data_IF_550320670131
#
_entry.id   IF_550320670131
#
_cell.length_a   1.000
_cell.length_b   1.000
_cell.length_c   1.000
_cell.angle_alpha   90.00
_cell.angle_beta   90.00
_cell.angle_gamma   90.00
#
_symmetry.space_group_name_H-M   'P 1'
#
loop_
_entity.id
_entity.type
_entity.pdbx_description
1 polymer ?
#
# COMPACT_ATOMS: atom_id res chain seq x y z
N UNK A 1 -7.88 -49.00 -61.50
CA UNK A 1 -6.49 -49.21 -60.23
C UNK A 1 -5.71 -47.81 -60.61
N UNK A 2 -6.04 -46.05 -59.67
CA UNK A 2 -4.78 -45.12 -59.77
C UNK A 2 -4.71 -44.62 -58.39
N UNK A 3 -4.10 -44.82 -57.87
CA UNK A 3 -3.50 -44.58 -56.02
C UNK A 3 -2.99 -42.89 -56.49
N UNK A 4 -3.74 -42.19 -55.74
CA UNK A 4 -3.36 -40.98 -55.62
C UNK A 4 -2.46 -40.36 -54.44
N UNK A 5 -1.37 -40.18 -53.72
CA UNK A 5 -0.96 -39.91 -52.83
C UNK A 5 -0.84 -38.56 -52.92
N UNK A 6 -1.27 -37.92 -51.92
CA UNK A 6 -1.09 -36.16 -51.77
C UNK A 6 -0.61 -36.22 -50.74
N UNK A 7 0.67 -36.01 -50.59
CA UNK A 7 1.61 -35.59 -49.55
C UNK A 7 1.03 -34.05 -49.64
N UNK A 8 1.10 -33.94 -47.92
CA UNK A 8 0.84 -32.82 -47.60
C UNK A 8 2.02 -32.14 -46.43
N UNK A 9 2.69 -31.49 -47.35
CA UNK A 9 3.49 -30.68 -46.42
C UNK A 9 3.15 -29.49 -45.45
N UNK A 10 2.70 -30.00 -44.26
CA UNK A 10 2.85 -28.83 -43.14
C UNK A 10 3.86 -27.68 -42.72
N UNK A 11 3.69 -26.86 -43.57
CA UNK A 11 4.78 -25.55 -43.07
C UNK A 11 4.23 -24.65 -41.84
N UNK A 12 4.91 -25.16 -40.69
CA UNK A 12 4.35 -24.52 -39.38
C UNK A 12 5.18 -23.89 -39.49
N UNK A 13 5.14 -22.77 -39.63
CA UNK A 13 4.76 -21.17 -39.72
C UNK A 13 4.92 -20.58 -38.20
N UNK A 14 6.17 -21.00 -37.28
CA UNK A 14 6.70 -19.85 -35.87
C UNK A 14 6.42 -18.96 -35.78
N UNK A 15 5.06 -18.37 -35.61
CA UNK A 15 4.95 -16.79 -35.40
C UNK A 15 5.57 -16.30 -34.24
N UNK A 16 6.60 -16.03 -34.18
CA UNK A 16 8.05 -15.62 -33.03
C UNK A 16 6.91 -13.75 -33.36
N UNK A 17 5.95 -13.73 -32.19
CA UNK A 17 5.21 -12.74 -31.70
C UNK A 17 6.44 -12.13 -30.69
N UNK A 18 7.42 -11.65 -31.37
CA UNK A 18 7.52 -10.91 -30.04
C UNK A 18 6.92 -9.52 -29.65
N UNK A 19 6.28 -9.82 -28.10
CA UNK A 19 6.06 -8.98 -27.40
C UNK A 19 6.63 -7.63 -27.92
N UNK A 20 6.50 -6.56 -27.82
CA UNK A 20 6.62 -5.00 -27.79
C UNK A 20 5.98 -4.74 -26.74
N UNK A 21 6.25 -4.93 -25.23
CA UNK A 21 5.58 -4.37 -23.78
C UNK A 21 6.31 -3.12 -24.18
N UNK A 22 4.93 -2.59 -24.53
CA UNK A 22 4.66 -0.75 -24.49
C UNK A 22 5.40 -0.04 -23.88
N UNK A 23 5.59 1.13 -24.18
CA UNK A 23 6.46 2.31 -23.37
C UNK A 23 5.86 2.47 -21.84
N UNK A 24 4.34 2.48 -22.00
CA UNK A 24 3.76 2.56 -20.61
C UNK A 24 4.13 1.57 -19.25
N UNK A 25 4.49 0.39 -19.22
CA UNK A 25 5.67 -0.52 -18.85
C UNK A 25 6.68 0.58 -18.31
N UNK A 26 7.45 0.65 -19.19
CA UNK A 26 8.73 1.24 -18.99
C UNK A 26 8.57 2.68 -18.15
N UNK A 27 7.60 3.55 -17.96
CA UNK A 27 7.58 4.56 -17.55
C UNK A 27 6.60 4.11 -16.18
N UNK A 28 5.94 3.27 -15.95
CA UNK A 28 5.89 2.91 -14.52
C UNK A 28 7.15 2.24 -13.63
N UNK A 29 7.99 1.62 -14.60
CA UNK A 29 9.38 0.90 -14.32
C UNK A 29 10.44 2.35 -13.71
N UNK A 30 10.37 3.11 -14.44
CA UNK A 30 11.44 4.58 -14.69
C UNK A 30 11.04 5.28 -13.06
N UNK A 31 9.76 5.60 -13.16
CA UNK A 31 9.05 6.01 -12.18
C UNK A 31 9.76 5.64 -10.57
N UNK A 32 9.67 4.30 -10.18
CA UNK A 32 9.82 3.52 -9.17
C UNK A 32 11.32 3.61 -9.32
N UNK A 33 12.52 4.01 -10.43
CA UNK A 33 13.72 4.03 -10.57
C UNK A 33 14.42 5.14 -9.56
N UNK A 34 13.77 6.26 -10.14
CA UNK A 34 13.68 7.54 -9.56
C UNK A 34 13.76 7.86 -8.40
N UNK A 35 12.68 7.06 -7.87
CA UNK A 35 12.46 7.48 -6.38
C UNK A 35 13.21 6.21 -5.38
N UNK A 36 14.16 5.27 -6.09
CA UNK A 36 15.64 4.47 -5.99
C UNK A 36 16.35 5.26 -5.60
N UNK A 37 17.15 6.72 -6.32
CA UNK A 37 17.82 7.43 -6.73
C UNK A 37 18.10 8.53 -5.96
N UNK A 38 16.91 8.69 -5.50
CA UNK A 38 16.65 9.81 -3.99
C UNK A 38 16.86 9.17 -2.71
N UNK A 39 17.04 8.04 -2.39
CA UNK A 39 16.98 7.19 -1.03
C UNK A 39 18.58 7.16 -0.96
N UNK A 40 19.50 6.98 -1.90
CA UNK A 40 20.94 6.69 -2.00
C UNK A 40 21.70 7.99 -1.60
N UNK A 41 21.01 9.38 -1.95
CA UNK A 41 21.64 10.37 -1.80
C UNK A 41 21.39 10.52 -0.35
N UNK A 42 20.04 10.29 0.20
CA UNK A 42 19.82 10.78 1.43
C UNK A 42 20.65 10.09 2.31
N UNK A 43 21.62 8.25 2.45
CA UNK A 43 22.07 7.94 3.04
C UNK A 43 23.67 8.26 3.15
N UNK A 44 24.00 8.89 1.70
CA UNK A 44 25.38 9.61 1.84
C UNK A 44 25.30 11.15 2.87
N UNK A 45 24.72 11.51 3.15
CA UNK A 45 24.13 13.04 4.07
C UNK A 45 24.53 12.49 5.81
N UNK A 46 24.10 11.39 6.14
CA UNK A 46 24.07 11.00 7.34
C UNK A 46 25.50 10.16 7.60
N UNK A 47 26.16 10.40 6.93
CA UNK A 47 27.81 9.61 7.39
C UNK A 47 28.47 10.24 7.86
N UNK A 48 28.77 11.71 7.62
CA UNK A 48 29.85 13.03 8.13
C UNK A 48 29.23 13.56 9.52
N UNK A 49 28.24 13.37 10.33
CA UNK A 49 27.88 13.83 11.47
C UNK A 49 28.35 12.86 12.45
N UNK A 50 29.71 13.12 12.81
CA UNK A 50 29.67 12.43 13.68
C UNK A 50 29.86 12.96 15.37
N UNK A 51 29.10 13.12 16.26
CA UNK A 51 29.33 13.99 17.59
C UNK A 51 30.51 13.43 18.82
N UNK A 52 30.80 14.24 18.77
CA UNK A 52 31.92 14.47 19.84
C UNK A 52 31.97 13.95 21.16
N UNK A 53 32.87 13.22 21.38
CA UNK A 53 32.92 13.01 23.00
C UNK A 53 32.19 13.03 24.07
N UNK A 54 31.26 11.44 24.83
CA UNK A 54 30.89 11.45 26.00
C UNK A 54 32.04 12.08 27.38
N UNK A 55 31.36 13.04 28.16
CA UNK A 55 32.47 13.36 29.12
C UNK A 55 31.42 12.12 30.10
N UNK A 56 32.30 11.99 30.88
CA UNK A 56 31.87 10.89 32.56
C UNK A 56 31.15 11.51 33.52
N UNK A 57 30.15 10.54 33.95
CA UNK A 57 29.09 10.92 35.01
C UNK A 57 29.78 11.32 36.30
N UNK A 58 29.47 12.41 36.87
CA UNK A 58 30.02 12.29 38.17
C UNK A 58 28.68 12.03 38.97
N UNK A 59 28.77 11.33 40.34
CA UNK A 59 28.67 10.48 41.34
C UNK A 59 27.67 11.39 42.21
N UNK A 60 26.18 11.37 42.28
CA UNK A 60 25.71 11.82 42.99
C UNK A 60 25.87 11.18 44.29
N UNK A 61 26.63 12.32 45.28
CA UNK A 61 26.88 11.76 46.74
C UNK A 61 25.28 11.92 47.70
N UNK A 62 24.90 10.76 48.29
CA UNK A 62 23.74 10.49 49.09
C UNK A 62 23.94 11.52 50.68
N UNK A 63 23.41 11.97 50.88
CA UNK A 63 23.19 12.67 51.87
C UNK A 63 21.95 12.62 52.39
N UNK A 64 22.17 12.12 53.76
CA UNK A 64 21.37 11.22 54.97
C UNK A 64 20.71 12.64 55.62
N UNK A 65 19.43 12.00 56.29
CA UNK A 65 18.61 13.26 56.87
C UNK A 65 19.44 13.52 58.23
N UNK A 66 18.75 14.64 58.49
CA UNK A 66 18.91 15.42 59.56
C UNK A 66 17.90 15.41 60.49
N UNK A 67 17.98 15.53 61.74
CA UNK A 67 17.28 15.40 62.89
C UNK A 67 16.21 16.40 63.50
N UNK A 68 15.05 15.99 63.69
CA UNK A 68 14.19 16.96 63.83
C UNK A 68 14.13 17.72 65.33
N UNK A 69 13.53 18.87 65.41
CA UNK A 69 13.91 19.61 66.58
C UNK A 69 12.04 19.80 67.14
N UNK A 70 11.60 19.64 68.15
CA UNK A 70 10.30 20.24 68.34
C UNK A 70 10.52 21.67 69.10
N UNK A 71 9.76 22.73 68.88
CA UNK A 71 9.23 23.83 69.62
C UNK A 71 9.07 24.79 69.33
N UNK A 72 8.41 25.86 69.01
CA UNK A 72 8.03 26.83 70.04
C UNK A 72 6.58 27.89 69.59
N UNK A 73 5.17 27.44 70.17
CA UNK A 73 4.28 28.39 69.54
C UNK A 73 4.77 29.87 70.08
N UNK A 74 4.04 30.46 69.85
CA UNK A 74 4.08 31.97 69.53
C UNK A 74 2.79 32.72 68.27
N UNK A 75 1.33 32.89 69.23
CA UNK A 75 0.65 33.54 68.51
C UNK A 75 1.00 34.99 68.58
N UNK A 76 0.07 35.13 67.25
CA UNK A 76 0.23 36.73 67.08
C UNK A 76 -0.67 36.87 66.01
N UNK A 77 -1.56 37.42 66.73
CA UNK A 77 -2.96 37.81 65.53
C UNK A 77 -2.49 39.30 64.62
N UNK A 78 -2.57 39.44 63.64
CA UNK A 78 -2.28 40.66 62.79
C UNK A 78 -3.19 40.47 61.74
N UNK A 79 -4.15 41.30 61.32
CA UNK A 79 -5.37 41.17 60.64
C UNK A 79 -4.93 42.76 59.74
N UNK A 80 -4.67 41.42 58.48
CA UNK A 80 -4.05 42.25 57.57
C UNK A 80 -4.76 42.08 56.00
N UNK A 81 -4.85 43.15 55.25
CA UNK A 81 -6.23 43.59 54.48
C UNK A 81 -5.88 42.88 53.17
N UNK A 82 -7.07 42.59 53.24
CA UNK A 82 -7.43 41.13 51.61
C UNK A 82 -6.41 41.86 50.20
N UNK A 83 -5.59 41.02 50.22
CA UNK A 83 -4.59 40.93 48.97
C UNK A 83 -5.80 40.34 48.20
N UNK A 84 -5.56 40.49 46.30
CA UNK A 84 -6.10 40.41 45.16
C UNK A 84 -6.02 38.61 45.13
N UNK A 85 -6.78 38.07 45.12
CA UNK A 85 -6.83 36.54 44.88
C UNK A 85 -5.80 36.32 44.18
N UNK A 86 -4.82 35.33 44.44
CA UNK A 86 -4.09 34.60 43.78
C UNK A 86 -4.22 33.61 42.62
N UNK A 87 -4.85 33.79 41.42
CA UNK A 87 -4.70 33.20 41.00
C UNK A 87 -4.95 31.76 41.17
N UNK A 88 -5.39 30.57 41.37
CA UNK A 88 -5.15 29.36 41.66
C UNK A 88 -4.85 28.38 40.60
N UNK A 89 -3.21 28.35 40.54
CA UNK A 89 -2.84 28.20 39.08
C UNK A 89 -3.22 26.34 39.77
N UNK A 90 -4.24 25.82 39.33
CA UNK A 90 -4.48 24.55 39.74
C UNK A 90 -3.68 23.39 39.61
N UNK A 91 -3.29 22.94 40.59
CA UNK A 91 -2.49 21.95 40.80
C UNK A 91 -3.51 20.61 40.08
N UNK A 92 -2.72 20.00 38.92
CA UNK A 92 -3.58 18.93 38.36
C UNK A 92 -2.88 17.94 39.19
N UNK A 93 -4.45 16.74 39.09
CA UNK A 93 -4.49 16.07 40.33
C UNK A 93 -3.68 14.53 39.52
N UNK A 94 -2.94 13.61 40.46
CA UNK A 94 -2.03 13.02 40.12
C UNK A 94 -2.75 11.78 38.92
N UNK A 95 -4.15 11.77 38.83
CA UNK A 95 -5.02 11.31 37.80
C UNK A 95 -5.01 11.88 36.65
N UNK A 96 -4.75 13.13 36.43
CA UNK A 96 -4.56 14.15 35.77
C UNK A 96 -3.43 13.84 35.10
N UNK A 97 -2.40 14.28 35.71
CA UNK A 97 -0.90 13.87 35.42
C UNK A 97 -0.45 13.10 34.39
N UNK A 98 -1.58 11.75 35.22
CA UNK A 98 -0.83 9.93 34.55
C UNK A 98 -1.81 9.79 32.81
N UNK A 99 -2.75 10.74 33.09
CA UNK A 99 -3.59 10.91 31.57
C UNK A 99 -2.88 11.56 30.85
N UNK A 100 -2.55 13.48 31.08
CA UNK A 100 -1.70 13.74 30.19
C UNK A 100 -0.22 13.17 29.57
N UNK A 101 0.22 12.64 30.60
CA UNK A 101 1.67 11.70 29.60
C UNK A 101 1.72 10.76 29.16
N UNK A 102 0.17 10.10 29.10
CA UNK A 102 -0.29 8.75 28.69
C UNK A 102 -0.53 9.50 26.88
N UNK A 103 -1.50 10.29 27.10
CA UNK A 103 -1.72 11.20 25.68
C UNK A 103 -0.70 11.68 25.17
N UNK A 104 0.45 12.57 25.54
CA UNK A 104 2.05 12.80 25.24
C UNK A 104 2.43 11.45 24.11
N UNK A 105 2.34 10.46 25.54
CA UNK A 105 3.27 9.11 24.50
C UNK A 105 2.60 8.78 23.32
N UNK A 106 1.04 8.86 23.34
CA UNK A 106 0.26 8.05 21.91
C UNK A 106 0.51 9.04 21.28
N UNK A 107 0.52 10.00 21.71
CA UNK A 107 0.82 11.51 20.23
C UNK A 107 2.37 11.39 19.59
N UNK A 108 3.32 11.23 20.15
CA UNK A 108 4.37 11.54 19.79
C UNK A 108 4.67 9.47 19.27
N UNK A 109 3.82 8.74 19.48
CA UNK A 109 4.19 7.11 18.92
C UNK A 109 3.33 7.41 17.79
N UNK A 110 2.46 8.49 17.70
CA UNK A 110 1.78 8.65 16.43
C UNK A 110 2.71 9.16 15.34
N UNK A 111 3.51 10.08 15.87
CA UNK A 111 4.28 10.95 15.11
C UNK A 111 5.38 10.67 14.30
N UNK A 112 5.71 9.77 15.40
CA UNK A 112 6.69 8.32 15.09
C UNK A 112 6.82 7.09 13.82
N UNK A 113 5.43 7.06 13.99
CA UNK A 113 4.82 6.01 12.59
C UNK A 113 4.71 6.79 11.75
N UNK A 114 3.43 7.75 11.31
CA UNK A 114 3.04 8.37 10.32
C UNK A 114 3.34 10.30 9.52
N UNK A 115 5.13 10.21 10.37
CA UNK A 115 5.46 11.67 10.11
C UNK A 115 6.49 11.16 9.25
N UNK A 116 6.26 9.92 8.56
CA UNK A 116 7.19 9.13 6.99
C UNK A 116 6.79 10.03 5.79
N UNK A 117 7.65 10.29 5.03
CA UNK A 117 7.56 11.05 3.62
C UNK A 117 7.49 10.04 2.44
N UNK A 118 7.76 9.22 2.30
CA UNK A 118 7.13 8.20 1.23
C UNK A 118 6.97 6.72 2.40
N UNK A 119 6.53 6.27 1.72
CA UNK A 119 5.68 4.02 2.02
C UNK A 119 5.46 4.04 0.61
N UNK A 120 6.45 2.67 0.74
CA UNK A 120 6.70 1.97 -0.24
C UNK A 120 5.44 0.21 0.16
N UNK A 121 5.21 -0.36 -1.01
CA UNK A 121 4.40 -1.52 -0.44
C UNK A 121 4.70 -2.92 -1.50
N UNK A 122 4.70 -3.76 -0.92
CA UNK A 122 4.73 -4.94 -2.19
C UNK A 122 3.63 -6.24 -1.30
N UNK A 123 2.92 -6.75 -2.29
CA UNK A 123 1.81 -7.50 -1.77
C UNK A 123 1.53 -8.91 -3.20
N UNK A 124 0.34 -9.57 -2.62
CA UNK A 124 -0.23 -10.06 -3.27
C UNK A 124 -1.30 -10.48 -2.70
N UNK A 125 -2.87 -11.28 -3.53
CA UNK A 125 -3.94 -11.27 -3.62
C UNK A 125 -4.82 -11.78 -4.14
N UNK A 126 -6.09 -11.17 -4.83
CA UNK A 126 -6.72 -12.11 -5.79
C UNK A 126 -7.93 -11.13 -6.35
N UNK A 127 -8.13 -11.60 -7.29
CA UNK A 127 -9.34 -10.56 -7.98
C UNK A 127 -10.52 -11.44 -8.58
N UNK A 128 -11.59 -11.10 -8.25
CA UNK A 128 -13.02 -11.86 -9.01
C UNK A 128 -12.73 -11.18 -10.03
N UNK A 129 -12.47 -11.80 -11.40
CA UNK A 129 -12.84 -10.93 -12.85
C UNK A 129 -14.00 -11.71 -13.47
N UNK A 130 -14.31 -11.19 -14.65
CA UNK A 130 -15.36 -11.61 -15.56
C UNK A 130 -14.76 -11.28 -16.64
N UNK A 131 -14.34 -12.65 -17.38
CA UNK A 131 -13.40 -12.55 -18.73
C UNK A 131 -14.10 -12.27 -20.33
N UNK A 132 -15.68 -12.36 -19.79
CA UNK A 132 -16.32 -12.31 -21.28
C UNK A 132 -17.83 -11.72 -20.68
N UNK A 133 -18.68 -11.25 -21.63
CA UNK A 133 -20.11 -10.75 -21.19
C UNK A 133 -20.83 -12.20 -20.62
N UNK A 134 -20.87 -13.34 -21.45
CA UNK A 134 -21.22 -14.48 -21.58
C UNK A 134 -20.80 -15.67 -20.29
N UNK A 135 -19.79 -15.21 -19.66
CA UNK A 135 -18.66 -15.99 -18.94
C UNK A 135 -18.63 -16.18 -17.82
N UNK A 136 -18.62 -17.06 -16.79
CA UNK A 136 -18.49 -16.93 -15.48
C UNK A 136 -17.23 -15.79 -14.90
N UNK A 137 -17.32 -15.71 -13.81
CA UNK A 137 -16.33 -15.02 -12.70
C UNK A 137 -15.32 -15.86 -12.88
N UNK A 138 -13.89 -15.34 -12.83
CA UNK A 138 -12.91 -16.66 -12.00
C UNK A 138 -12.08 -15.61 -10.92
N UNK A 139 -11.03 -16.50 -10.53
CA UNK A 139 -10.59 -15.93 -9.81
C UNK A 139 -8.77 -15.59 -10.29
N UNK A 140 -8.50 -14.51 -10.22
CA UNK A 140 -7.30 -13.96 -10.22
C UNK A 140 -5.95 -14.06 -9.54
N UNK A 141 -4.73 -14.58 -9.60
CA UNK A 141 -3.92 -13.73 -8.43
C UNK A 141 -3.02 -13.17 -9.01
N UNK A 142 -3.23 -12.18 -8.03
CA UNK A 142 -2.23 -10.85 -8.27
C UNK A 142 -1.09 -10.80 -7.46
N UNK A 143 -0.03 -10.12 -8.01
CA UNK A 143 1.28 -9.47 -6.90
C UNK A 143 0.88 -7.83 -7.53
N UNK A 144 1.27 -6.97 -6.77
CA UNK A 144 1.30 -5.67 -6.51
C UNK A 144 2.06 -4.81 -5.92
N UNK A 145 2.78 -3.95 -6.55
CA UNK A 145 3.69 -2.73 -5.88
C UNK A 145 3.46 -1.71 -6.48
N UNK A 146 3.88 -0.59 -5.00
CA UNK A 146 3.20 0.78 -4.93
C UNK A 146 4.36 1.94 -4.33
N UNK A 147 3.80 2.96 -4.56
CA UNK A 147 4.49 4.11 -3.22
C UNK A 147 3.47 5.29 -3.13
N UNK A 148 3.55 5.45 -2.37
CA UNK A 148 2.81 6.46 -1.59
C UNK A 148 3.49 7.95 -1.22
N UNK A 149 3.28 9.21 -1.94
CA UNK A 149 4.16 10.49 -1.55
C UNK A 149 3.17 11.02 -0.51
N UNK A 150 3.43 11.06 0.98
CA UNK A 150 2.50 12.09 1.37
C UNK A 150 2.78 13.44 2.07
N UNK A 151 1.98 14.11 1.79
CA UNK A 151 2.22 15.74 1.95
C UNK A 151 1.58 15.95 3.31
N UNK A 152 0.73 15.13 4.09
CA UNK A 152 0.72 15.54 5.65
C UNK A 152 0.48 13.99 5.80
N UNK A 153 0.10 13.82 7.51
CA UNK A 153 0.45 12.74 8.32
C UNK A 153 -0.67 11.85 7.60
N UNK A 154 -2.17 12.79 6.53
CA UNK A 154 -3.40 11.91 6.62
C UNK A 154 -3.35 11.67 4.89
N UNK A 155 -3.15 12.88 4.16
CA UNK A 155 -2.96 12.77 2.84
C UNK A 155 -1.58 12.93 2.31
N UNK A 156 -1.91 11.55 0.96
CA UNK A 156 -0.98 11.57 -0.23
C UNK A 156 -1.08 11.11 -1.34
N UNK A 157 -0.56 11.22 -2.49
CA UNK A 157 -0.73 9.96 -3.52
C UNK A 157 -0.23 9.35 -3.52
N UNK A 158 -0.87 8.47 -4.49
CA UNK A 158 -0.41 6.25 -4.35
C UNK A 158 0.14 6.68 -5.66
N UNK A 159 0.88 5.52 -6.17
CA UNK A 159 1.20 4.76 -7.59
C UNK A 159 0.86 3.07 -6.87
N UNK A 160 0.36 2.59 -8.40
CA UNK A 160 0.22 1.07 -8.07
C UNK A 160 0.59 0.71 -8.99
N UNK A 161 1.02 -0.47 -9.41
CA UNK A 161 1.43 -1.55 -10.44
C UNK A 161 0.96 -2.92 -10.37
N UNK A 162 0.44 -3.76 -10.85
CA UNK A 162 -0.26 -4.72 -10.75
C UNK A 162 -0.24 -5.65 -11.53
N UNK A 163 0.17 -7.26 -11.64
CA UNK A 163 -0.49 -8.30 -12.30
C UNK A 163 -0.74 -8.96 -12.22
N UNK A 164 -2.24 -8.94 -12.87
CA UNK A 164 -3.08 -10.52 -12.59
C UNK A 164 -3.31 -11.34 -13.50
N UNK A 165 -3.46 -12.70 -12.95
CA UNK A 165 -3.37 -14.12 -13.69
C UNK A 165 -4.29 -14.93 -13.28
N UNK A 166 -5.06 -15.31 -14.47
CA UNK A 166 -5.91 -16.77 -14.14
C UNK A 166 -5.93 -17.38 -15.40
N UNK A 167 -7.00 -18.21 -14.92
CA UNK A 167 -7.64 -19.10 -16.28
C UNK A 167 -8.86 -18.72 -16.33
N UNK A 168 -9.98 -18.73 -17.56
CA UNK A 168 -11.24 -18.40 -17.79
C UNK A 168 -11.71 -19.78 -17.75
N UNK A 169 -12.74 -20.41 -17.57
CA UNK A 169 -13.35 -21.16 -18.25
C UNK A 169 -14.48 -21.04 -19.30
N UNK A 170 -14.00 -21.81 -20.30
CA UNK A 170 -15.01 -21.19 -21.74
C UNK A 170 -15.83 -22.25 -22.00
N UNK A 171 -16.17 -23.27 -21.28
CA UNK A 171 -17.19 -24.40 -21.87
C UNK A 171 -16.90 -25.21 -22.73
N UNK A 172 -17.25 -26.30 -23.63
CA UNK A 172 -17.45 -26.97 -24.81
C UNK A 172 -17.53 -25.91 -26.23
N UNK A 173 -16.38 -25.61 -26.43
CA UNK A 173 -16.38 -24.86 -27.89
C UNK A 173 -16.80 -25.91 -29.03
N UNK A 174 -17.66 -25.55 -29.85
CA UNK A 174 -18.12 -26.19 -31.17
C UNK A 174 -17.17 -26.01 -32.22
N UNK A 175 -16.34 -25.53 -32.20
CA UNK A 175 -15.33 -24.86 -33.58
C UNK A 175 -13.89 -25.85 -33.35
N UNK A 176 -13.68 -26.39 -32.43
CA UNK A 176 -12.67 -27.32 -32.49
C UNK A 176 -12.66 -28.89 -31.95
N UNK A 177 -12.07 -29.89 -32.41
CA UNK A 177 -11.69 -30.88 -32.19
C UNK A 177 -10.55 -30.93 -30.97
N UNK A 178 -10.19 -29.86 -30.55
CA UNK A 178 -9.03 -29.83 -29.93
C UNK A 178 -9.68 -28.22 -28.36
N UNK A 179 -9.93 -29.55 -27.45
CA UNK A 179 -10.84 -29.19 -26.36
C UNK A 179 -10.00 -27.38 -25.32
N UNK A 180 -9.98 -26.69 -26.02
CA UNK A 180 -9.41 -25.35 -24.85
C UNK A 180 -10.48 -25.21 -24.04
N UNK A 181 -10.55 -25.83 -22.65
CA UNK A 181 -10.91 -25.78 -21.81
C UNK A 181 -11.05 -24.31 -20.87
N UNK A 182 -9.92 -24.22 -20.41
CA UNK A 182 -9.34 -22.68 -19.56
C UNK A 182 -8.23 -21.83 -19.80
N UNK A 183 -8.48 -21.28 -20.90
CA UNK A 183 -7.56 -19.95 -21.38
C UNK A 183 -6.75 -19.57 -20.34
N UNK A 184 -5.45 -19.37 -20.90
CA UNK A 184 -4.96 -18.38 -19.68
C UNK A 184 -5.13 -17.05 -20.26
N UNK A 185 -5.54 -15.98 -18.69
CA UNK A 185 -5.41 -14.86 -18.96
C UNK A 185 -4.54 -14.26 -18.11
N UNK A 186 -3.86 -13.02 -18.73
CA UNK A 186 -3.35 -12.25 -17.60
C UNK A 186 -3.40 -10.48 -17.87
N UNK A 187 -3.10 -10.22 -17.01
CA UNK A 187 -3.72 -8.42 -17.74
C UNK A 187 -2.52 -7.60 -16.04
N UNK A 188 -2.46 -6.55 -16.73
CA UNK A 188 -1.34 -5.51 -16.31
C UNK A 188 -1.74 -3.97 -15.78
N UNK A 189 -1.54 -3.53 -14.65
CA UNK A 189 -2.27 -2.56 -14.37
C UNK A 189 -1.31 -1.78 -14.04
N UNK A 190 -1.38 -0.29 -14.63
CA UNK A 190 -0.51 0.86 -13.80
C UNK A 190 -1.87 2.05 -13.36
N UNK A 191 -1.94 2.06 -12.36
CA UNK A 191 -3.19 3.52 -11.48
C UNK A 191 -2.36 4.53 -10.83
N UNK A 192 -3.04 5.03 -10.35
CA UNK A 192 -2.58 6.18 -9.62
C UNK A 192 -3.15 7.50 -8.78
N UNK A 193 -3.46 8.06 -7.62
CA UNK A 193 -4.45 8.86 -7.43
C UNK A 193 -4.54 8.92 -5.71
N UNK A 194 -5.32 9.65 -4.71
CA UNK A 194 -5.10 10.18 -3.79
C UNK A 194 -5.52 9.23 -2.74
N UNK A 195 -4.57 8.94 -1.63
CA UNK A 195 -4.81 8.22 -0.45
C UNK A 195 -4.93 9.21 0.56
N UNK A 196 -6.08 8.97 1.30
CA UNK A 196 -6.22 9.72 2.79
C UNK A 196 -6.52 8.89 4.18
N UNK A 197 -5.78 8.82 4.95
CA UNK A 197 -5.76 8.18 6.67
C UNK A 197 -6.87 8.66 7.02
N UNK A 198 -7.99 8.06 7.50
CA UNK A 198 -9.44 8.29 8.10
C UNK A 198 -8.75 8.09 9.48
N UNK A 199 -8.07 7.22 9.90
CA UNK A 199 -8.09 6.96 11.11
C UNK A 199 -6.55 6.40 11.55
N UNK A 200 -6.10 6.88 12.68
CA UNK A 200 -4.51 7.03 12.72
C UNK A 200 -4.43 6.71 14.37
N UNK A 201 -3.80 5.34 14.65
CA UNK A 201 -3.52 4.79 15.88
C UNK A 201 -1.78 4.11 15.77
N UNK A 202 -1.30 4.29 17.03
CA UNK A 202 0.39 3.95 16.67
C UNK A 202 0.20 2.72 16.17
N UNK A 203 -0.44 1.92 16.77
CA UNK A 203 -0.34 0.08 16.29
C UNK A 203 -0.87 0.04 14.86
N UNK A 204 -2.26 1.01 14.46
CA UNK A 204 -2.88 0.10 12.78
C UNK A 204 -3.42 1.60 12.65
N UNK A 205 -3.68 1.71 11.35
CA UNK A 205 -4.11 2.49 10.62
C UNK A 205 -5.53 2.24 9.44
N UNK A 206 -6.08 3.11 9.12
CA UNK A 206 -7.61 2.73 8.04
C UNK A 206 -7.24 3.82 7.03
N UNK A 207 -7.35 3.47 5.99
CA UNK A 207 -6.83 4.23 5.11
C UNK A 207 -8.21 4.01 3.65
N UNK A 208 -8.74 5.31 2.98
CA UNK A 208 -9.11 5.43 1.62
C UNK A 208 -8.41 5.85 0.34
N UNK A 209 -8.25 4.75 -0.42
CA UNK A 209 -7.67 4.72 -1.52
C UNK A 209 -8.75 4.89 -2.78
N UNK A 210 -8.80 6.05 -3.56
CA UNK A 210 -9.19 5.67 -4.67
C UNK A 210 -8.07 6.14 -6.21
N UNK A 211 -8.37 5.30 -7.07
CA UNK A 211 -7.19 5.44 -8.06
C UNK A 211 -7.65 5.35 -9.21
N UNK A 212 -7.09 5.69 -10.34
CA UNK A 212 -7.28 5.39 -12.03
C UNK A 212 -6.18 5.66 -12.92
N UNK A 213 -6.35 4.74 -13.96
CA UNK A 213 -5.19 4.85 -14.96
C UNK A 213 -5.53 3.64 -15.55
N UNK A 214 -4.22 2.79 -16.49
CA UNK A 214 -4.88 2.14 -17.37
C UNK A 214 -4.40 0.07 -17.24
N UNK A 215 -5.19 -0.66 -17.78
CA UNK A 215 -5.03 -1.98 -17.55
C UNK A 215 -4.87 -2.28 -18.79
N UNK A 216 -3.99 -3.31 -19.19
CA UNK A 216 -3.27 -4.02 -20.28
C UNK A 216 -4.19 -5.45 -20.22
N UNK A 217 -5.10 -6.03 -20.67
CA UNK A 217 -5.54 -7.39 -20.90
C UNK A 217 -4.95 -8.32 -22.04
N UNK A 218 -4.44 -9.35 -21.39
CA UNK A 218 -4.13 -10.52 -22.67
C UNK A 218 -4.85 -11.69 -22.33
N UNK A 219 -6.14 -11.90 -23.17
CA UNK A 219 -7.02 -12.79 -23.43
C UNK A 219 -6.70 -14.20 -23.96
N UNK A 220 -5.69 -13.71 -25.57
CA UNK A 220 -5.52 -15.03 -26.22
C UNK A 220 -4.58 -16.24 -25.31
N UNK A 221 -4.42 -16.36 -23.95
CA UNK A 221 -3.00 -17.14 -23.65
C UNK A 221 -3.72 -18.64 -24.10
N UNK A 222 -2.81 -19.51 -24.48
CA UNK A 222 -3.26 -20.95 -24.87
C UNK A 222 -4.58 -21.15 -26.03
N UNK A 223 -4.64 -19.85 -26.83
CA UNK A 223 -5.99 -20.21 -27.61
C UNK A 223 -4.82 -20.37 -28.95
N UNK A 224 -3.46 -20.40 -29.31
CA UNK A 224 -2.72 -20.34 -30.32
C UNK A 224 -3.60 -19.23 -31.71
N UNK A 225 -3.94 -20.16 -32.35
CA UNK A 225 -4.36 -19.13 -33.65
C UNK A 225 -5.53 -18.87 -33.36
N UNK A 226 -6.31 -18.87 -32.64
CA UNK A 226 -8.21 -18.48 -32.06
C UNK A 226 -8.19 -17.32 -31.58
N UNK A 227 -9.00 -16.44 -32.29
CA UNK A 227 -8.88 -15.59 -31.94
C UNK A 227 -10.10 -15.26 -30.48
N UNK A 228 -9.67 -14.69 -29.11
CA UNK A 228 -10.63 -14.79 -27.94
C UNK A 228 -11.99 -14.41 -28.01
N UNK A 229 -12.72 -13.83 -29.05
CA UNK A 229 -13.64 -13.30 -29.45
C UNK A 229 -14.55 -14.70 -29.97
N UNK A 230 -13.82 -15.55 -30.30
CA UNK A 230 -14.71 -16.45 -30.59
C UNK A 230 -14.83 -17.76 -29.86
N UNK A 231 -14.15 -17.24 -28.15
CA UNK A 231 -14.41 -18.13 -27.10
C UNK A 231 -15.49 -17.26 -26.00
N UNK A 232 -15.85 -16.35 -26.23
CA UNK A 232 -16.78 -15.12 -25.54
C UNK A 232 -15.90 -14.42 -24.60
N UNK A 233 -14.80 -14.66 -24.86
CA UNK A 233 -13.48 -13.70 -24.59
C UNK A 233 -13.74 -12.37 -24.67
N UNK A 234 -13.22 -11.45 -23.61
CA UNK A 234 -12.51 -10.33 -24.32
C UNK A 234 -11.38 -10.09 -25.24
N UNK A 235 -11.44 -9.18 -26.19
CA UNK A 235 -10.46 -9.26 -26.99
C UNK A 235 -8.81 -9.07 -26.65
N UNK A 236 -7.67 -8.62 -26.98
CA UNK A 236 -6.66 -8.44 -26.43
C UNK A 236 -6.69 -6.84 -26.47
N UNK A 237 -6.45 -5.60 -25.57
CA UNK A 237 -6.94 -4.48 -25.52
C UNK A 237 -6.07 -3.90 -24.18
N UNK A 238 -6.17 -2.70 -24.28
CA UNK A 238 -5.47 -1.31 -23.19
C UNK A 238 -7.44 -0.78 -22.91
N UNK A 239 -7.71 -0.99 -21.63
CA UNK A 239 -8.43 -0.44 -21.11
C UNK A 239 -8.58 0.52 -20.01
N UNK A 240 -9.46 1.27 -19.82
CA UNK A 240 -9.61 2.04 -18.19
C UNK A 240 -9.37 1.16 -16.96
N UNK A 241 -8.25 1.70 -16.12
CA UNK A 241 -9.14 0.97 -14.63
C UNK A 241 -9.26 2.10 -13.73
N UNK A 242 -10.42 1.75 -12.82
CA UNK A 242 -10.55 2.52 -11.73
C UNK A 242 -10.97 2.09 -10.36
N UNK A 243 -9.95 2.09 -9.29
CA UNK A 243 -9.80 0.87 -8.38
C UNK A 243 -10.36 1.83 -6.81
N UNK A 244 -11.52 1.65 -6.41
CA UNK A 244 -11.30 1.91 -4.51
C UNK A 244 -11.14 1.29 -3.71
N UNK A 245 -10.28 1.33 -2.74
CA UNK A 245 -9.71 0.59 -1.64
C UNK A 245 -10.13 1.10 -0.37
N UNK A 246 -10.09 0.22 0.45
CA UNK A 246 -9.74 0.35 2.29
C UNK A 246 -8.49 0.09 2.55
N UNK A 247 -7.27 0.77 2.34
CA UNK A 247 -6.50 -0.62 3.16
C UNK A 247 -5.96 -0.37 5.09
N UNK A 248 -6.10 -1.52 5.59
CA UNK A 248 -5.91 -1.24 7.17
C UNK A 248 -4.20 -2.11 6.64
N UNK A 249 -3.91 -1.18 7.43
CA UNK A 249 -2.27 -1.38 7.85
C UNK A 249 -1.65 -1.78 9.62
N UNK A 250 -1.47 -2.82 9.51
CA UNK A 250 -1.07 -2.90 11.41
C UNK A 250 0.80 -2.55 10.99
N UNK A 251 1.12 -1.45 12.21
CA UNK A 251 2.08 -1.55 12.37
C UNK A 251 3.02 -2.21 12.86
N UNK A 252 4.34 -3.02 12.74
CA UNK A 252 5.05 -3.97 13.17
C UNK A 252 5.82 -2.71 14.07
N UNK A 253 6.42 -1.83 13.07
CA UNK A 253 7.77 -1.06 13.77
C UNK A 253 7.55 0.79 13.16
N UNK A 254 7.73 1.48 13.29
CA UNK A 254 7.34 2.72 12.96
C UNK A 254 8.10 2.50 11.47
N UNK A 255 8.78 1.97 10.84
CA UNK A 255 9.22 1.97 9.55
C UNK A 255 8.82 0.85 8.76
N UNK A 256 8.37 -0.29 9.41
CA UNK A 256 7.33 -1.71 8.72
C UNK A 256 6.08 -1.93 9.06
N UNK A 257 5.46 -2.18 8.38
CA UNK A 257 3.71 -2.66 8.41
C UNK A 257 3.42 -3.94 7.73
N UNK A 258 2.16 -4.55 8.31
CA UNK A 258 1.50 -5.61 7.21
C UNK A 258 0.24 -4.49 7.07
N UNK A 259 0.03 -4.78 5.45
CA UNK A 259 -1.26 -4.01 5.01
C UNK A 259 -2.22 -5.54 4.89
N UNK A 260 -3.24 -4.87 4.72
CA UNK A 260 -4.88 -5.54 4.23
C UNK A 260 -5.76 -4.67 3.71
N UNK A 261 -5.69 -5.12 2.00
CA UNK A 261 -6.80 -3.87 1.15
C UNK A 261 -7.88 -4.61 0.89
N UNK A 262 -9.04 -4.57 1.19
CA UNK A 262 -9.91 -4.93 0.18
C UNK A 262 -10.53 -4.21 -0.56
N UNK A 263 -10.58 -4.25 -2.18
CA UNK A 263 -10.27 -3.20 -3.26
C UNK A 263 -11.75 -3.75 -3.86
N UNK A 264 -12.51 -2.78 -4.47
CA UNK A 264 -13.32 -2.98 -5.80
C UNK A 264 -12.89 -1.76 -6.77
N UNK A 265 -12.16 -2.73 -7.97
CA UNK A 265 -11.88 -2.09 -9.58
C UNK A 265 -13.15 -2.14 -10.82
N UNK A 266 -13.01 -1.41 -11.32
CA UNK A 266 -13.95 -0.97 -12.14
C UNK A 266 -13.03 -1.24 -13.68
N UNK A 267 -13.24 -2.14 -14.65
CA UNK A 267 -12.71 -2.00 -15.90
C UNK A 267 -13.82 -1.81 -16.87
N UNK A 268 -12.90 -1.50 -18.58
CA UNK A 268 -14.11 -1.06 -19.22
C UNK A 268 -13.32 -1.96 -20.50
N UNK A 269 -13.43 -3.39 -20.20
CA UNK A 269 -13.12 -4.31 -21.54
C UNK A 269 -14.57 -4.53 -22.07
N UNK A 270 -13.89 -4.35 -23.94
CA UNK A 270 -15.37 -4.57 -24.47
C UNK A 270 -16.61 -4.10 -24.41
N UNK A 271 -16.02 -2.70 -24.64
CA UNK A 271 -16.99 -1.56 -24.31
C UNK A 271 -18.32 -2.16 -23.23
N UNK A 272 -17.80 -2.52 -21.90
CA UNK A 272 -19.03 -2.72 -21.01
C UNK A 272 -17.68 -2.84 -20.02
N UNK A 273 -18.55 -2.35 -18.53
CA UNK A 273 -18.14 -2.15 -17.81
C UNK A 273 -17.98 -3.44 -16.67
N UNK A 274 -17.01 -3.38 -16.34
CA UNK A 274 -17.12 -4.97 -15.40
C UNK A 274 -16.98 -4.81 -14.11
N UNK A 275 -16.91 -5.15 -13.22
CA UNK A 275 -17.32 -4.57 -11.67
C UNK A 275 -16.44 -5.67 -10.57
N UNK A 276 -15.32 -5.69 -10.64
CA UNK A 276 -14.39 -6.56 -9.86
C UNK A 276 -14.28 -6.31 -8.38
N UNK A 277 -14.03 -7.57 -7.49
CA UNK A 277 -13.77 -7.70 -6.29
C UNK A 277 -12.80 -8.35 -6.15
N UNK A 278 -11.88 -7.72 -4.60
CA UNK A 278 -10.47 -8.26 -5.12
C UNK A 278 -10.01 -8.18 -3.08
N UNK A 279 -8.64 -8.29 -2.51
CA UNK A 279 -8.20 -8.35 -1.63
C UNK A 279 -6.88 -8.49 -1.82
N UNK A 280 -5.84 -7.64 -1.85
CA UNK A 280 -4.34 -7.15 -1.33
C UNK A 280 -4.16 -7.65 -0.27
N UNK A 281 -3.05 -8.53 0.30
CA UNK A 281 -2.42 -8.13 1.32
C UNK A 281 -0.73 -8.51 1.14
N UNK A 282 0.34 -7.47 1.91
CA UNK A 282 1.59 -7.13 1.30
C UNK A 282 2.01 -6.88 3.24
N UNK A 283 3.94 -6.63 2.74
CA UNK A 283 4.17 -5.68 3.72
C UNK A 283 4.38 -4.21 3.35
N UNK A 284 4.49 -3.26 3.87
CA UNK A 284 4.80 -1.70 3.53
C UNK A 284 5.94 -1.12 4.52
N UNK A 285 7.00 -0.76 3.69
CA UNK A 285 7.99 0.05 3.84
C UNK A 285 7.74 1.86 4.25
N UNK A 286 8.49 2.12 5.38
CA UNK A 286 8.15 3.65 5.26
C UNK A 286 9.35 4.51 5.49
N UNK A 287 10.04 5.61 5.05
CA UNK A 287 11.12 6.46 5.07
C UNK A 287 10.43 7.76 4.59
N UNK A 288 11.89 8.46 5.26
CA UNK A 288 11.88 10.00 5.09
C UNK A 288 10.89 10.96 6.10
N UNK A 289 11.76 12.06 6.93
CA UNK A 289 10.90 12.69 7.67
C UNK A 289 10.15 13.69 7.37
N UNK A 290 9.08 14.03 7.38
CA UNK A 290 8.20 15.04 6.51
C UNK A 290 8.82 16.53 7.96
#
# INVERSE_FOLDING_TARGET
>A
MFSYSRSISSSISRSNSRFQFGPVLFLAFAAIALLGSAVQEAQAQTASDQPAQVEPAQALAFVGPAPFDPATQSSTSQTEPAAPSAQTTGHMTVQQRIKARREQRRLAAIREVYSHLYEAYIGGGFLRFTPGQTLQRMNEYNWNVGATRYFSERFGVTLDGRGNYGSAYVGINQYSDTAIFKPAISQYTAMGGPTYRFFIHPRYSISGRVMGGAIVGNFSGDLGAFKPSGFGLYSDTTAIAVSASAPIEYNVSPGLGLRFAPEYVLTTFGSSTQNNFGVTGGLVIRWGKQ
#
